data_IF_371720242239
#
_entry.id   IF_371720242239
#
_cell.length_a   1.000
_cell.length_b   1.000
_cell.length_c   1.000
_cell.angle_alpha   90.00
_cell.angle_beta   90.00
_cell.angle_gamma   90.00
#
_symmetry.space_group_name_H-M   'P 1'
#
loop_
_entity.id
_entity.type
_entity.pdbx_description
1 polymer ?
#
# COMPACT_ATOMS: atom_id res chain seq x y z
N UNK A 1 -11.53 -10.64 5.79
CA UNK A 1 -11.02 -11.00 4.23
C UNK A 1 -11.01 -10.03 3.13
N UNK A 2 -10.06 -9.60 2.56
CA UNK A 2 -10.35 -8.53 1.50
C UNK A 2 -9.71 -9.04 0.72
N UNK A 3 -10.00 -10.12 -0.10
CA UNK A 3 -9.66 -10.87 -1.40
C UNK A 3 -10.58 -10.77 -2.08
N UNK A 4 -10.11 -10.52 -4.00
CA UNK A 4 -10.77 -10.11 -4.71
C UNK A 4 -10.33 -11.24 -5.04
N UNK A 5 -11.49 -12.27 -5.82
CA UNK A 5 -11.68 -13.73 -6.54
C UNK A 5 -12.33 -13.74 -7.74
N UNK A 6 -11.54 -14.20 -8.93
CA UNK A 6 -12.41 -14.09 -10.12
C UNK A 6 -11.63 -15.39 -10.72
N UNK A 7 -13.12 -16.04 -11.24
CA UNK A 7 -12.52 -17.65 -11.57
C UNK A 7 -12.42 -18.76 -10.49
N UNK A 8 -12.51 -18.22 -9.54
CA UNK A 8 -12.07 -19.04 -8.14
C UNK A 8 -10.49 -18.69 -7.86
N UNK A 9 -9.86 -18.05 -8.68
CA UNK A 9 -8.82 -17.21 -8.03
C UNK A 9 -8.74 -16.15 -7.57
N UNK A 10 -7.50 -15.85 -6.57
CA UNK A 10 -7.44 -14.73 -6.03
C UNK A 10 -6.70 -14.05 -6.65
N UNK A 11 -7.24 -12.56 -7.13
CA UNK A 11 -6.64 -11.50 -7.96
C UNK A 11 -6.30 -10.61 -7.63
N UNK A 12 -6.52 -10.53 -6.28
CA UNK A 12 -5.92 -9.05 -5.16
C UNK A 12 -6.20 -9.48 -4.13
N UNK A 13 -5.24 -9.02 -2.91
CA UNK A 13 -6.13 -9.07 -1.79
C UNK A 13 -5.24 -7.86 -1.20
N UNK A 14 -6.18 -7.34 0.10
CA UNK A 14 -5.47 -6.06 0.83
C UNK A 14 -5.74 -6.14 2.00
N UNK A 15 -4.87 -5.23 3.07
CA UNK A 15 -4.83 -4.82 4.44
C UNK A 15 -5.05 -3.26 5.10
N UNK A 16 -5.77 -3.09 6.36
CA UNK A 16 -6.43 -1.99 6.45
C UNK A 16 -5.49 -1.27 7.85
N UNK A 17 -4.85 -0.72 7.97
CA UNK A 17 -4.24 -0.04 9.01
C UNK A 17 -5.03 0.99 9.98
N UNK A 18 -5.93 0.95 11.12
CA UNK A 18 -6.94 2.85 11.26
C UNK A 18 -5.93 2.89 12.49
N UNK A 19 -5.49 4.21 12.55
CA UNK A 19 -5.19 4.74 14.17
C UNK A 19 -6.18 5.91 13.73
N UNK A 20 -5.84 6.90 15.00
CA UNK A 20 -6.82 8.06 15.07
C UNK A 20 -6.38 8.81 14.17
N UNK A 21 -5.17 8.95 13.63
CA UNK A 21 -4.94 10.01 12.67
C UNK A 21 -5.38 9.84 11.03
N UNK A 22 -5.66 8.45 11.09
CA UNK A 22 -6.10 8.10 9.69
C UNK A 22 -6.22 6.49 9.44
N UNK A 23 -6.50 6.19 7.88
CA UNK A 23 -6.34 4.93 7.68
C UNK A 23 -5.45 4.89 6.61
N UNK A 24 -4.88 4.09 6.58
CA UNK A 24 -3.91 3.21 4.95
C UNK A 24 -4.78 1.61 4.68
N UNK A 25 -4.91 2.17 3.22
CA UNK A 25 -5.09 0.45 3.08
C UNK A 25 -4.17 0.46 1.59
N UNK A 26 -4.13 -0.79 1.66
CA UNK A 26 -2.76 -1.34 1.01
C UNK A 26 -2.65 -2.80 0.59
N UNK A 27 -2.71 -3.14 -0.58
CA UNK A 27 -2.77 -3.98 -1.59
C UNK A 27 -1.94 -4.56 -2.01
N UNK A 28 -2.06 -5.61 -2.79
CA UNK A 28 -1.50 -6.51 -3.98
C UNK A 28 -2.31 -6.82 -4.89
N UNK A 29 -2.08 -6.62 -6.17
CA UNK A 29 -2.69 -7.49 -7.10
C UNK A 29 -2.02 -8.11 -8.27
N UNK A 30 -2.72 -9.44 -8.15
CA UNK A 30 -1.73 -10.17 -9.23
C UNK A 30 -1.82 -10.20 -10.72
N UNK A 31 -1.44 -8.72 -11.51
CA UNK A 31 -1.25 -8.67 -12.61
C UNK A 31 0.03 -7.55 -13.08
N UNK A 32 0.83 -8.09 -13.75
CA UNK A 32 1.83 -6.99 -13.81
C UNK A 32 1.42 -6.02 -15.07
N UNK A 33 2.74 -5.31 -15.47
CA UNK A 33 2.36 -3.68 -16.49
C UNK A 33 0.74 -3.32 -16.11
N UNK A 34 0.47 -3.17 -14.91
CA UNK A 34 -0.62 -1.86 -14.71
C UNK A 34 -0.62 -0.70 -14.61
N UNK A 35 -1.30 -0.52 -16.72
CA UNK A 35 -0.81 0.83 -16.92
C UNK A 35 -1.65 2.00 -16.30
N UNK A 36 -1.07 2.88 -16.98
CA UNK A 36 -1.59 4.51 -16.51
C UNK A 36 -2.67 4.78 -16.24
N UNK A 37 -3.67 4.10 -17.42
CA UNK A 37 -5.56 4.05 -17.79
C UNK A 37 -5.69 3.38 -16.42
N UNK A 38 -5.77 2.17 -15.68
CA UNK A 38 -5.71 1.56 -14.86
C UNK A 38 -5.54 2.34 -13.85
N UNK A 39 -4.33 2.58 -13.58
CA UNK A 39 -3.86 3.03 -12.33
C UNK A 39 -4.75 4.38 -12.04
N UNK A 40 -4.93 5.33 -12.84
CA UNK A 40 -6.08 6.58 -12.83
C UNK A 40 -7.28 5.98 -12.57
N UNK A 41 -7.94 5.21 -13.11
CA UNK A 41 -9.06 4.54 -13.22
C UNK A 41 -9.26 4.18 -11.28
N UNK A 42 -8.42 3.28 -11.23
CA UNK A 42 -8.26 2.95 -9.51
C UNK A 42 -8.20 3.94 -8.76
N UNK A 43 -7.18 5.08 -8.96
CA UNK A 43 -7.33 6.24 -8.06
C UNK A 43 -8.50 6.70 -7.46
N UNK A 44 -8.95 7.26 -8.74
CA UNK A 44 -10.62 7.48 -8.92
C UNK A 44 -12.01 7.01 -8.29
N UNK A 45 -11.60 5.59 -8.59
CA UNK A 45 -12.39 4.64 -7.14
C UNK A 45 -12.37 5.14 -5.97
N UNK A 46 -11.08 5.51 -5.50
CA UNK A 46 -10.75 5.52 -4.07
C UNK A 46 -10.99 6.71 -3.43
N UNK A 47 -10.97 7.78 -4.29
CA UNK A 47 -11.20 9.26 -3.47
C UNK A 47 -11.72 10.08 -5.29
N UNK A 48 -12.48 10.84 -4.76
CA UNK A 48 -13.16 11.93 -5.89
C UNK A 48 -12.36 13.20 -5.87
N UNK A 49 -11.48 13.71 -5.12
CA UNK A 49 -9.94 14.11 -5.58
C UNK A 49 -8.73 13.58 -5.33
N UNK A 50 -8.37 13.26 -6.11
CA UNK A 50 -6.46 13.03 -6.78
C UNK A 50 -5.64 13.80 -6.76
N UNK A 51 -4.71 14.02 -6.16
CA UNK A 51 -3.46 15.31 -6.42
C UNK A 51 -2.33 14.63 -6.63
N UNK A 52 -1.35 14.94 -7.54
CA UNK A 52 0.18 14.22 -7.78
C UNK A 52 0.39 15.37 -7.02
N UNK A 53 1.33 14.50 -6.31
CA UNK A 53 2.53 15.13 -5.16
C UNK A 53 3.87 14.94 -4.82
N UNK A 54 4.83 14.99 -4.35
CA UNK A 54 5.83 14.12 -4.08
C UNK A 54 6.27 14.02 -2.59
N UNK A 55 6.83 12.95 -1.98
CA UNK A 55 7.07 12.59 -0.87
C UNK A 55 8.07 13.61 -0.37
N UNK A 56 7.54 14.28 0.57
CA UNK A 56 8.84 15.26 1.20
C UNK A 56 9.99 14.56 1.86
N UNK A 57 10.95 15.51 2.30
CA UNK A 57 12.30 15.02 2.91
C UNK A 57 12.15 14.78 4.14
N UNK A 58 11.32 15.19 4.92
CA UNK A 58 11.15 14.66 6.32
C UNK A 58 10.36 13.14 6.50
N UNK A 59 9.44 12.87 5.39
CA UNK A 59 8.66 11.43 5.29
C UNK A 59 9.40 10.55 4.83
N UNK A 60 10.72 10.56 3.77
CA UNK A 60 11.72 10.09 3.03
C UNK A 60 13.03 9.46 4.46
N UNK A 61 12.73 10.53 5.37
CA UNK A 61 13.68 10.68 6.65
C UNK A 61 13.37 9.45 6.87
N UNK A 62 12.28 9.82 7.49
CA UNK A 62 11.34 8.61 8.68
C UNK A 62 11.53 7.51 8.28
N UNK A 63 11.11 7.25 6.72
CA UNK A 63 10.61 6.01 6.44
C UNK A 63 12.18 5.41 6.62
N UNK A 64 13.60 6.25 6.14
CA UNK A 64 14.39 5.23 5.76
C UNK A 64 15.04 4.94 7.69
N UNK A 65 14.73 5.86 8.78
CA UNK A 65 15.02 5.77 10.06
C UNK A 65 13.79 4.46 10.43
N UNK A 66 13.00 3.97 10.18
CA UNK A 66 11.98 2.89 10.23
C UNK A 66 12.69 1.99 9.59
N UNK A 67 12.97 1.79 8.77
CA UNK A 67 14.08 0.67 7.42
C UNK A 67 14.81 0.25 8.46
N UNK A 68 16.09 1.10 9.04
CA UNK A 68 17.09 0.46 9.73
C UNK A 68 16.86 0.32 11.07
N UNK A 69 15.80 0.73 11.50
CA UNK A 69 15.75 0.45 13.68
C UNK A 69 14.55 -0.24 13.57
N UNK A 70 13.76 -0.88 12.31
CA UNK A 70 12.85 -1.71 12.28
C UNK A 70 12.26 -2.59 11.60
N UNK A 71 12.02 -2.64 10.70
CA UNK A 71 11.85 -3.48 9.38
C UNK A 71 13.04 -3.98 8.47
N UNK A 72 14.24 -3.60 8.90
CA UNK A 72 15.17 -4.36 8.61
C UNK A 72 15.87 -5.22 9.20
N UNK A 73 15.51 -5.10 10.70
CA UNK A 73 15.96 -6.13 12.00
C UNK A 73 15.62 -7.31 12.00
N UNK A 74 16.22 -8.12 12.21
CA UNK A 74 16.28 -9.61 12.48
C UNK A 74 15.02 -10.17 13.67
N UNK A 75 15.12 -9.08 14.89
CA UNK A 75 13.79 -9.33 15.70
C UNK A 75 12.18 -9.06 14.75
N UNK A 76 12.14 -7.87 14.03
CA UNK A 76 11.03 -7.64 13.34
C UNK A 76 11.11 -8.96 12.27
N UNK A 77 12.20 -9.30 11.28
CA UNK A 77 11.30 -10.00 10.40
C UNK A 77 11.43 -10.94 10.71
N UNK A 78 11.84 -12.01 11.66
CA UNK A 78 11.08 -12.96 12.65
C UNK A 78 10.42 -13.20 13.73
N UNK A 79 9.91 -11.99 13.47
CA UNK A 79 8.49 -11.48 14.62
C UNK A 79 7.18 -12.62 13.76
N UNK A 80 6.74 -13.65 14.02
CA UNK A 80 5.78 -14.88 14.11
C UNK A 80 4.06 -13.99 14.79
#
# INVERSE_FOLDING_TARGET
>A
MSDVIESGRKIAGAAQRKTRGGLLHQGSIQHGNLDERFRNAFAHLLGERIVEDRVEAGVLHAAEELATTKYGTVDWLRRR
#
